data_IF_621318095849
#
_entry.id   IF_621318095849
#
_cell.length_a   1.000
_cell.length_b   1.000
_cell.length_c   1.000
_cell.angle_alpha   90.00
_cell.angle_beta   90.00
_cell.angle_gamma   90.00
#
_symmetry.space_group_name_H-M   'P 1'
#
loop_
_entity.id
_entity.type
_entity.pdbx_description
1 polymer ?
#
# COMPACT_ATOMS: atom_id res chain seq x y z
N UNK A 1 -12.45 42.87 -10.42
CA UNK A 1 -12.09 41.66 -11.19
C UNK A 1 -10.72 40.72 -11.03
N UNK A 2 -10.84 40.02 -9.15
CA UNK A 2 -9.27 39.26 -8.33
C UNK A 2 -9.91 37.89 -9.52
N UNK A 3 -9.26 37.40 -10.49
CA UNK A 3 -9.27 35.95 -10.27
C UNK A 3 -8.44 35.41 -9.31
N UNK A 4 -8.74 35.31 -8.09
CA UNK A 4 -8.04 34.06 -7.23
C UNK A 4 -8.42 32.81 -8.25
N UNK A 5 -7.00 32.60 -8.43
CA UNK A 5 -6.57 31.72 -8.75
C UNK A 5 -6.50 30.40 -7.82
N UNK A 6 -7.40 29.76 -7.19
CA UNK A 6 -7.52 28.25 -5.98
C UNK A 6 -6.36 27.88 -7.01
N UNK A 7 -4.81 27.74 -7.40
CA UNK A 7 -3.98 26.31 -7.01
C UNK A 7 -4.39 25.60 -6.13
N UNK A 8 -5.64 24.99 -6.06
CA UNK A 8 -5.81 23.44 -5.93
C UNK A 8 -4.11 22.98 -5.93
N UNK A 9 -3.44 23.00 -5.03
CA UNK A 9 -2.55 22.26 -5.11
C UNK A 9 -3.11 20.35 -5.19
N UNK A 10 -3.31 20.19 -6.56
CA UNK A 10 -3.70 18.33 -6.39
C UNK A 10 -2.49 17.57 -5.80
N UNK A 11 -2.60 17.59 -5.00
CA UNK A 11 -1.81 16.82 -4.02
C UNK A 11 -1.58 15.32 -4.71
N UNK A 12 -0.24 15.05 -5.25
CA UNK A 12 0.04 13.96 -6.04
C UNK A 12 -0.16 13.00 -5.50
N UNK A 13 -1.51 12.53 -5.62
CA UNK A 13 -1.99 11.41 -4.70
C UNK A 13 -1.52 10.12 -5.59
N UNK A 14 -0.97 9.30 -4.81
CA UNK A 14 -0.36 8.11 -4.88
C UNK A 14 -1.81 6.99 -5.21
N UNK A 15 -1.93 6.45 -6.63
CA UNK A 15 -3.30 6.20 -7.58
C UNK A 15 -2.08 4.59 -7.77
N UNK A 16 -2.66 3.31 -7.19
CA UNK A 16 -2.37 2.08 -7.59
C UNK A 16 -3.48 2.04 -9.01
N UNK A 17 -2.52 1.77 -10.14
CA UNK A 17 -3.56 1.62 -11.22
C UNK A 17 -3.60 0.20 -11.10
N UNK A 18 -5.09 0.19 -11.87
CA UNK A 18 -5.52 -0.98 -12.37
C UNK A 18 -4.61 -1.85 -13.44
N UNK A 19 -4.23 -3.00 -12.47
CA UNK A 19 -2.78 -4.22 -12.72
C UNK A 19 -2.87 -4.89 -11.83
N UNK A 20 -2.13 -6.20 -12.66
CA UNK A 20 -1.80 -7.42 -12.47
C UNK A 20 -0.77 -7.48 -11.24
N UNK A 21 -1.76 -7.99 -9.55
CA UNK A 21 -0.89 -8.03 -8.91
C UNK A 21 -0.37 -9.32 -8.53
N UNK A 22 0.96 -9.33 -8.90
CA UNK A 22 2.09 -10.33 -9.15
C UNK A 22 2.94 -10.94 -7.82
N UNK A 23 3.13 -12.39 -7.74
CA UNK A 23 3.86 -12.58 -6.69
C UNK A 23 5.11 -13.27 -7.21
N UNK A 24 5.96 -12.66 -6.27
CA UNK A 24 7.24 -12.85 -6.39
C UNK A 24 7.94 -14.25 -5.31
N UNK A 25 8.03 -15.36 -5.63
CA UNK A 25 8.83 -16.43 -4.85
C UNK A 25 10.11 -16.39 -4.12
N UNK A 26 10.54 -15.34 -5.09
CA UNK A 26 12.23 -15.17 -4.54
C UNK A 26 12.00 -13.73 -3.11
N UNK A 27 11.33 -13.29 -2.77
CA UNK A 27 11.16 -12.20 -2.23
C UNK A 27 10.53 -12.22 -1.61
N UNK A 28 9.39 -13.27 -1.79
CA UNK A 28 7.68 -13.34 -0.81
C UNK A 28 7.17 -12.37 -0.81
N UNK A 29 7.03 -11.82 -1.65
CA UNK A 29 6.69 -10.18 -2.24
C UNK A 29 5.36 -10.14 -3.05
N UNK A 30 4.01 -9.42 -2.99
CA UNK A 30 3.41 -9.44 -4.13
C UNK A 30 3.93 -8.00 -4.57
N UNK A 31 4.44 -7.63 -6.09
CA UNK A 31 4.36 -6.53 -6.80
C UNK A 31 3.33 -5.50 -7.08
N UNK A 32 2.85 -4.17 -7.49
CA UNK A 32 2.16 -3.85 -7.80
C UNK A 32 2.21 -2.51 -8.37
N UNK A 33 1.94 -2.20 -9.64
CA UNK A 33 1.93 -1.30 -10.09
C UNK A 33 1.32 -0.13 -9.43
N UNK A 34 1.98 1.85 -9.70
CA UNK A 34 1.26 2.42 -9.11
C UNK A 34 1.47 3.61 -9.64
N UNK A 35 0.96 5.05 -9.44
CA UNK A 35 1.31 6.19 -9.80
C UNK A 35 0.90 6.83 -8.78
N UNK A 36 2.30 7.76 -8.65
CA UNK A 36 2.12 9.29 -8.40
C UNK A 36 2.19 10.58 -8.87
N UNK A 37 0.90 11.46 -9.06
CA UNK A 37 1.20 12.17 -10.60
C UNK A 37 1.25 11.16 -11.56
N UNK A 38 2.32 12.11 -12.45
CA UNK A 38 2.93 11.37 -13.42
C UNK A 38 4.02 10.73 -14.26
N UNK A 39 4.37 10.12 -12.35
CA UNK A 39 5.67 8.59 -12.28
C UNK A 39 4.92 7.91 -12.11
N UNK A 40 5.32 7.24 -12.27
CA UNK A 40 5.33 5.26 -12.26
C UNK A 40 6.24 5.10 -11.19
N UNK A 41 5.87 4.04 -10.26
CA UNK A 41 6.65 3.15 -9.43
C UNK A 41 5.62 1.91 -9.36
N UNK A 42 6.67 1.12 -8.50
CA UNK A 42 6.39 -0.40 -7.78
C UNK A 42 5.94 0.04 -6.41
N UNK A 43 5.02 -1.04 -6.27
CA UNK A 43 4.79 -1.09 -4.83
C UNK A 43 5.04 -2.58 -4.30
N UNK A 44 6.08 -2.86 -3.87
CA UNK A 44 6.24 -4.23 -3.17
C UNK A 44 6.35 -4.60 -1.97
N UNK A 45 4.95 -5.54 -1.66
CA UNK A 45 4.24 -5.61 -0.21
C UNK A 45 4.83 -7.04 -0.14
N UNK A 46 5.36 -7.18 1.18
CA UNK A 46 6.28 -8.62 1.94
C UNK A 46 4.56 -9.70 2.21
N UNK A 47 5.02 -10.73 1.96
CA UNK A 47 3.96 -11.55 2.78
C UNK A 47 3.53 -11.60 3.96
N UNK A 48 4.19 -11.03 4.75
CA UNK A 48 4.31 -10.31 6.20
C UNK A 48 3.19 -9.47 6.10
N UNK A 49 3.08 -8.79 5.40
CA UNK A 49 2.49 -7.60 5.40
C UNK A 49 1.00 -7.89 4.96
N UNK A 50 0.77 -8.58 3.49
CA UNK A 50 -0.40 -8.74 3.54
C UNK A 50 -0.94 -9.62 4.33
N UNK A 51 -0.31 -10.80 5.27
CA UNK A 51 -0.78 -11.50 6.66
C UNK A 51 -1.59 -10.86 7.43
N UNK A 52 -0.51 -9.71 7.77
CA UNK A 52 -1.17 -8.46 8.70
C UNK A 52 -1.84 -7.64 8.44
N UNK A 53 -2.45 -7.46 7.59
CA UNK A 53 -3.73 -7.03 6.71
C UNK A 53 -5.09 -8.11 6.87
N UNK A 54 -4.57 -9.26 6.35
CA UNK A 54 -5.50 -9.95 6.51
C UNK A 54 -6.01 -10.57 7.38
N UNK A 55 -4.94 -10.33 8.34
CA UNK A 55 -4.78 -11.22 9.88
C UNK A 55 -4.64 -12.30 10.18
N UNK A 56 -4.55 -13.63 8.91
CA UNK A 56 -4.08 -14.57 8.97
C UNK A 56 -2.59 -15.02 8.45
N UNK A 57 -2.12 -15.97 8.97
CA UNK A 57 -0.61 -16.58 8.27
C UNK A 57 -0.88 -17.65 8.81
N UNK A 58 0.06 -18.63 7.48
CA UNK A 58 1.04 -18.68 6.80
C UNK A 58 -0.10 -18.33 5.72
N UNK A 59 -0.17 -17.46 5.16
CA UNK A 59 -0.91 -17.46 2.86
C UNK A 59 -0.41 -18.05 2.08
N UNK A 60 -0.88 -18.65 1.18
CA UNK A 60 -0.86 -19.49 0.17
C UNK A 60 -0.19 -18.17 -1.17
N UNK A 61 0.77 -18.33 -1.89
CA UNK A 61 0.59 -16.85 -2.90
C UNK A 61 -0.49 -16.47 -3.63
N UNK A 62 -1.33 -17.29 -4.43
CA UNK A 62 -2.56 -16.92 -4.81
C UNK A 62 -3.57 -15.96 -3.56
N UNK A 63 -3.44 -16.36 -2.23
CA UNK A 63 -4.25 -15.95 -1.02
C UNK A 63 -3.57 -14.48 -1.12
N UNK A 64 -2.01 -14.61 -0.87
CA UNK A 64 -1.13 -13.41 -1.02
C UNK A 64 -2.02 -12.18 -2.31
N UNK A 65 -1.85 -12.95 -3.61
CA UNK A 65 -2.13 -11.93 -4.73
C UNK A 65 -3.79 -11.18 -4.35
N UNK A 66 -4.93 -12.19 -3.95
CA UNK A 66 -5.87 -11.54 -3.47
C UNK A 66 -6.21 -11.09 -2.65
N UNK A 67 -5.47 -10.85 -1.19
CA UNK A 67 -5.05 -10.28 0.00
C UNK A 67 -4.75 -8.85 -0.59
N UNK A 68 -3.58 -8.60 -1.26
CA UNK A 68 -3.39 -7.50 -2.05
C UNK A 68 -4.17 -6.78 -2.54
N UNK A 69 -5.16 -7.58 -3.70
CA UNK A 69 -5.94 -6.66 -4.42
C UNK A 69 -7.55 -6.47 -3.22
N UNK A 70 -7.85 -7.05 -2.19
CA UNK A 70 -8.58 -6.65 -1.47
C UNK A 70 -8.45 -5.87 -0.47
N UNK A 71 -7.31 -5.08 0.12
CA UNK A 71 -6.62 -4.66 0.49
C UNK A 71 -6.20 -3.27 -0.22
N UNK A 72 -5.84 -3.42 -1.66
CA UNK A 72 -5.44 -2.32 -2.24
C UNK A 72 -5.44 -1.10 -1.63
N UNK A 73 -6.36 -0.26 -1.38
CA UNK A 73 -6.45 1.01 -1.08
C UNK A 73 -5.99 1.25 0.05
N UNK A 74 -6.09 0.13 1.26
CA UNK A 74 -5.23 0.65 2.48
C UNK A 74 -3.54 0.61 2.37
N UNK A 75 -3.03 -0.64 1.16
CA UNK A 75 -2.03 -0.90 0.99
C UNK A 75 -1.24 0.80 -0.09
N UNK A 76 -2.57 1.67 -0.48
CA UNK A 76 -2.46 2.27 -1.21
C UNK A 76 -1.93 3.42 -0.13
N UNK A 77 -2.47 3.63 0.79
CA UNK A 77 -2.81 4.89 1.55
C UNK A 77 -1.44 4.33 2.29
N UNK A 78 -0.91 3.29 2.70
CA UNK A 78 0.26 2.90 3.37
C UNK A 78 1.47 3.12 2.75
N UNK A 79 1.23 3.06 1.32
CA UNK A 79 2.57 3.64 0.37
C UNK A 79 2.76 5.31 0.37
N UNK A 80 1.25 5.54 0.17
CA UNK A 80 1.35 7.00 0.68
C UNK A 80 2.02 7.80 1.34
N UNK A 81 1.40 7.13 2.41
CA UNK A 81 2.11 7.47 3.78
C UNK A 81 4.27 7.72 3.30
N UNK A 82 4.26 6.37 3.36
CA UNK A 82 5.67 5.81 2.98
C UNK A 82 6.68 6.77 2.31
N UNK A 83 6.10 7.32 1.28
CA UNK A 83 6.93 7.46 0.30
C UNK A 83 6.67 9.13 0.59
N UNK A 84 5.58 9.87 1.05
CA UNK A 84 5.51 10.94 1.28
C UNK A 84 4.82 11.78 0.10
N UNK A 85 5.22 13.46 -0.06
CA UNK A 85 5.34 14.30 -0.96
C UNK A 85 5.92 14.09 -2.68
N UNK A 86 6.56 13.04 -2.22
CA UNK A 86 8.39 12.56 -3.37
C UNK A 86 8.15 10.82 -3.99
N UNK A 87 8.10 10.46 -5.33
CA UNK A 87 8.67 9.95 -5.75
C UNK A 87 9.78 9.20 -5.48
N UNK A 88 10.46 7.63 -4.71
CA UNK A 88 11.74 7.42 -4.37
C UNK A 88 12.39 7.19 -5.54
N UNK A 89 13.86 7.38 -5.40
CA UNK A 89 14.86 7.65 -6.74
C UNK A 89 15.00 6.27 -7.19
N UNK A 90 14.18 4.96 -6.74
CA UNK A 90 14.57 3.68 -7.55
C UNK A 90 12.97 3.71 -8.12
N UNK A 91 12.37 4.49 -8.17
CA UNK A 91 10.90 3.82 -8.54
C UNK A 91 10.02 2.58 -7.72
N UNK A 92 10.45 1.99 -6.80
CA UNK A 92 9.96 1.16 -6.23
C UNK A 92 9.82 1.88 -4.51
N UNK A 93 9.03 1.26 -4.07
CA UNK A 93 8.45 1.45 -2.19
C UNK A 93 8.29 -0.19 -1.56
N UNK A 94 9.39 -0.66 -0.70
CA UNK A 94 8.78 -1.94 -0.40
C UNK A 94 7.82 -1.32 1.14
N UNK A 95 6.85 -2.43 1.29
CA UNK A 95 6.00 -2.37 2.39
C UNK A 95 6.22 -3.65 3.07
N UNK A 96 6.45 -3.27 4.43
CA UNK A 96 6.23 -4.56 5.30
C UNK A 96 5.29 -4.64 6.31
N UNK A 97 5.60 -5.70 7.23
CA UNK A 97 4.47 -6.08 8.05
C UNK A 97 4.57 -4.88 9.17
N UNK A 98 5.35 -4.09 9.34
CA UNK A 98 5.82 -2.96 10.16
C UNK A 98 5.10 -1.76 9.68
N UNK A 99 4.45 -1.67 8.13
CA UNK A 99 3.96 -0.38 8.02
C UNK A 99 2.64 -0.68 7.55
N UNK A 100 2.72 -2.11 7.82
CA UNK A 100 0.79 -1.98 8.01
C UNK A 100 -0.39 -2.23 9.53
N UNK A 101 -1.12 -1.67 9.57
CA UNK A 101 -1.79 -1.49 10.54
C UNK A 101 -1.97 -2.83 11.45
N UNK A 102 -1.33 -3.17 12.26
CA UNK A 102 -1.76 -4.50 12.68
C UNK A 102 -3.39 -4.28 12.86
N UNK A 103 -4.03 -5.24 12.82
CA UNK A 103 -5.16 -5.95 12.86
C UNK A 103 -5.48 -5.56 14.41
N UNK A 104 -6.04 -4.37 15.07
CA UNK A 104 -6.23 -4.39 16.97
C UNK A 104 -7.10 -5.30 16.88
N UNK A 105 -6.49 -6.31 17.39
CA UNK A 105 -7.33 -7.41 18.04
C UNK A 105 -8.02 -6.28 19.16
N UNK A 106 -9.26 -5.93 19.39
CA UNK A 106 -9.52 -4.98 20.38
C UNK A 106 -8.51 -5.47 22.03
N UNK A 107 -8.15 -4.09 22.49
CA UNK A 107 -8.32 -3.88 23.78
C UNK A 107 -9.50 -4.58 24.44
N UNK A 108 -8.89 -6.35 24.79
CA UNK A 108 -9.85 -7.03 25.78
C UNK A 108 -9.49 -6.28 27.26
N UNK A 109 -11.06 -5.51 27.80
CA UNK A 109 -10.53 -4.82 28.71
C UNK A 109 -10.32 -3.31 28.58
N UNK A 110 -12.00 -2.91 29.24
CA UNK A 110 -12.03 -3.01 31.08
C UNK A 110 -13.38 -2.49 30.69
N UNK A 111 -14.37 -3.40 31.10
CA UNK A 111 -15.43 -2.94 31.84
C UNK A 111 -15.38 -2.08 33.53
N UNK A 112 -15.69 -0.97 33.63
CA UNK A 112 -15.88 -0.64 34.83
C UNK A 112 -16.73 0.47 34.91
#
# INVERSE_FOLDING_TARGET
MIRLAVIMSETKRLQLEETDARYDGETESVRLDARIGHARLEVIVSAEAIEELVGEAPLSAERLIDGAEAYRVQIADVARRKAGPKVPAGGALLLTGRDMPKRSTKPSGSVH
#
